data_IF_413204883629
#
_entry.id   IF_413204883629
#
_cell.length_a   1.000
_cell.length_b   1.000
_cell.length_c   1.000
_cell.angle_alpha   90.00
_cell.angle_beta   90.00
_cell.angle_gamma   90.00
#
_symmetry.space_group_name_H-M   'P 1'
#
loop_
_entity.id
_entity.type
_entity.pdbx_description
1 polymer ?
#
# COMPACT_ATOMS: atom_id res chain seq x y z
N UNK A 1 9.45 -6.65 3.74
CA UNK A 1 10.32 -5.29 4.39
C UNK A 1 10.91 -6.06 5.69
N UNK A 2 10.82 -6.54 6.09
CA UNK A 2 11.85 -7.01 6.97
C UNK A 2 12.59 -8.08 6.57
N UNK A 3 12.32 -9.02 5.56
CA UNK A 3 13.54 -9.44 4.22
C UNK A 3 14.47 -9.04 4.10
N UNK A 4 13.94 -7.40 3.73
CA UNK A 4 14.48 -6.60 2.33
C UNK A 4 15.84 -5.49 3.22
N UNK A 5 16.50 -5.90 4.61
CA UNK A 5 17.31 -5.74 5.46
C UNK A 5 17.45 -3.80 5.25
N UNK A 6 16.05 -3.20 5.41
CA UNK A 6 16.35 -1.55 5.39
C UNK A 6 16.16 -1.62 6.56
N UNK A 7 17.23 -0.56 7.00
CA UNK A 7 17.90 0.03 8.27
C UNK A 7 15.89 0.57 9.10
N UNK A 8 15.33 0.67 10.04
CA UNK A 8 14.51 1.63 10.74
C UNK A 8 14.31 2.82 9.80
N UNK A 9 14.86 3.71 9.67
CA UNK A 9 15.17 4.89 9.38
C UNK A 9 14.82 5.07 8.04
N UNK A 10 14.80 4.07 7.46
CA UNK A 10 14.84 3.98 5.78
C UNK A 10 13.87 3.60 4.83
N UNK A 11 12.76 2.80 5.96
CA UNK A 11 11.42 2.04 5.40
C UNK A 11 10.98 3.04 4.17
N UNK A 12 10.65 3.10 2.93
CA UNK A 12 9.93 3.63 1.99
C UNK A 12 8.70 3.57 2.16
N UNK A 13 7.81 4.95 2.05
CA UNK A 13 6.13 4.17 1.78
C UNK A 13 5.20 3.41 0.92
N UNK A 14 4.69 2.67 1.13
CA UNK A 14 4.05 1.43 0.34
C UNK A 14 2.90 1.99 -0.35
N UNK A 15 2.73 1.48 -1.35
CA UNK A 15 1.48 2.09 -1.88
C UNK A 15 0.76 0.49 -2.13
N UNK A 16 -0.80 -0.02 -2.58
CA UNK A 16 -1.70 -0.89 -2.20
C UNK A 16 -2.32 -1.13 -3.68
N UNK A 17 -2.10 -2.20 -4.20
CA UNK A 17 -2.91 -2.10 -5.92
C UNK A 17 -3.72 -3.64 -5.24
N UNK A 18 -4.88 -3.25 -5.04
CA UNK A 18 -5.99 -4.69 -4.45
C UNK A 18 -6.48 -5.39 -6.09
N UNK A 19 -4.99 -6.33 -5.94
CA UNK A 19 -5.65 -6.98 -7.12
C UNK A 19 -6.41 -8.80 -6.30
N UNK A 20 -6.57 -8.97 -5.26
CA UNK A 20 -6.83 -9.99 -4.61
C UNK A 20 -8.51 -9.52 -4.55
N UNK A 21 -9.68 -10.49 -3.67
CA UNK A 21 -11.00 -10.75 -3.39
C UNK A 21 -10.72 -9.79 -2.13
N UNK A 22 -9.42 -10.21 -0.95
CA UNK A 22 -9.59 -9.53 0.07
C UNK A 22 -8.79 -8.53 0.33
N UNK A 23 -9.02 -7.07 -0.07
CA UNK A 23 -8.68 -6.21 -0.35
C UNK A 23 -9.16 -4.92 1.14
N UNK A 24 -8.95 -6.08 2.22
CA UNK A 24 -9.26 -5.06 3.48
C UNK A 24 -8.74 -3.34 3.68
N UNK A 25 -7.17 -3.72 3.35
CA UNK A 25 -6.47 -2.54 4.27
C UNK A 25 -6.40 -1.78 2.81
N UNK A 26 -6.83 -1.49 1.40
CA UNK A 26 -7.16 -0.94 0.24
C UNK A 26 -8.57 -0.34 0.64
N UNK A 27 -9.44 -0.72 1.67
CA UNK A 27 -10.70 -0.22 1.42
C UNK A 27 -10.70 0.76 2.79
N UNK A 28 -9.75 0.37 4.09
CA UNK A 28 -9.65 0.94 5.06
C UNK A 28 -8.22 2.50 4.58
N UNK A 29 -7.85 2.37 3.48
CA UNK A 29 -6.77 3.26 3.14
C UNK A 29 -7.70 3.65 1.97
N UNK A 30 -8.63 4.15 1.33
CA UNK A 30 -9.36 4.51 0.57
C UNK A 30 -8.70 4.27 -0.78
N UNK A 31 -7.80 3.49 -1.24
CA UNK A 31 -7.25 3.15 -2.39
C UNK A 31 -8.52 2.35 -3.02
N UNK A 32 -10.03 2.00 -2.39
CA UNK A 32 -10.90 1.51 -3.30
C UNK A 32 -10.93 -0.39 -3.30
N UNK A 33 -12.16 -0.67 -3.90
CA UNK A 33 -12.44 -1.82 -4.03
C UNK A 33 -11.13 -2.73 -4.97
N UNK A 34 -11.15 -3.94 -5.03
CA UNK A 34 -10.70 -4.88 -6.22
C UNK A 34 -10.50 -3.93 -7.40
N UNK A 35 -8.78 -3.83 -8.03
CA UNK A 35 -8.23 -3.30 -9.34
C UNK A 35 -9.45 -3.59 -10.53
N UNK A 36 -10.23 -3.04 -11.18
CA UNK A 36 -11.03 -3.58 -12.17
C UNK A 36 -10.54 -2.80 -13.57
N UNK A 37 -9.81 -2.77 -14.43
CA UNK A 37 -9.45 -2.42 -15.78
C UNK A 37 -9.07 -1.05 -16.02
N UNK A 38 -8.47 -0.48 -14.29
CA UNK A 38 -8.09 1.19 -14.52
C UNK A 38 -6.81 0.84 -15.11
N UNK A 39 -6.19 2.01 -16.05
CA UNK A 39 -4.95 2.10 -16.31
C UNK A 39 -3.86 2.17 -15.11
N UNK A 40 -2.78 1.48 -15.62
CA UNK A 40 -1.97 1.39 -14.35
C UNK A 40 -0.89 2.68 -13.76
N UNK A 41 -1.18 3.56 -14.85
CA UNK A 41 -0.69 4.60 -15.20
C UNK A 41 -1.28 5.94 -14.33
N UNK A 42 -2.87 5.54 -14.12
CA UNK A 42 -3.60 6.27 -13.53
C UNK A 42 -3.54 6.01 -11.61
N UNK A 43 -3.32 4.88 -11.51
CA UNK A 43 -3.13 4.20 -10.13
C UNK A 43 -1.66 4.94 -10.12
N UNK A 44 -0.48 4.76 -10.81
CA UNK A 44 0.77 5.14 -10.02
C UNK A 44 0.92 7.02 -10.13
N UNK A 45 -0.06 7.67 -10.55
CA UNK A 45 -0.89 9.13 -10.50
C UNK A 45 -1.22 9.39 -9.38
N UNK A 46 -2.21 8.45 -8.69
CA UNK A 46 -2.99 8.45 -7.81
C UNK A 46 -1.84 8.22 -6.44
N UNK A 47 -1.15 7.17 -6.71
CA UNK A 47 0.24 6.60 -5.81
C UNK A 47 1.16 7.96 -5.36
N UNK A 48 1.77 8.82 -6.54
CA UNK A 48 2.37 9.99 -6.67
C UNK A 48 1.55 11.15 -5.54
N UNK A 49 0.07 11.17 -5.57
CA UNK A 49 -0.38 12.46 -5.42
C UNK A 49 -0.83 11.80 -3.71
N UNK A 50 -0.66 10.42 -3.23
CA UNK A 50 -1.40 10.24 -1.94
C UNK A 50 -0.70 10.40 -0.79
N UNK A 51 -1.60 10.94 0.29
CA UNK A 51 -0.71 11.67 1.56
C UNK A 51 -0.25 9.90 2.36
N UNK A 52 0.99 10.17 2.96
CA UNK A 52 1.39 9.17 3.59
C UNK A 52 1.07 8.85 4.74
N UNK A 53 0.79 7.64 5.40
CA UNK A 53 0.14 7.69 6.52
C UNK A 53 0.89 6.62 7.41
N UNK A 54 0.95 6.70 8.50
CA UNK A 54 1.74 5.64 9.23
C UNK A 54 0.67 4.33 9.79
N UNK A 55 1.76 3.27 9.63
CA UNK A 55 0.89 1.81 9.58
C UNK A 55 1.28 1.21 11.09
N UNK A 56 0.50 0.76 11.55
CA UNK A 56 1.02 -0.29 12.83
C UNK A 56 1.21 -1.99 12.36
N UNK A 57 2.57 -2.08 12.73
CA UNK A 57 2.47 -3.87 12.17
C UNK A 57 2.46 -4.37 13.57
N UNK A 58 1.62 -5.07 13.69
CA UNK A 58 2.15 -6.43 14.96
C UNK A 58 3.17 -7.10 14.46
N UNK A 59 3.90 -7.32 15.31
CA UNK A 59 4.90 -8.30 15.41
C UNK A 59 4.84 -9.23 15.94
N UNK A 60 4.51 -10.76 16.39
CA UNK A 60 4.69 -11.46 17.37
C UNK A 60 5.85 -12.24 17.19
N UNK A 61 6.44 -12.17 18.80
CA UNK A 61 7.22 -12.89 18.99
C UNK A 61 7.47 -14.81 19.25
#
# INVERSE_FOLDING_TARGET
MDKLSYSPINIPAIGIIPLGTGNDLSRSLNWGGKYRDKPLRKVLLDIAKADVVNLDRWALH
#
